data_IF_924815066755
#
_entry.id   IF_924815066755
#
_cell.length_a   1.000
_cell.length_b   1.000
_cell.length_c   1.000
_cell.angle_alpha   90.00
_cell.angle_beta   90.00
_cell.angle_gamma   90.00
#
_symmetry.space_group_name_H-M   'P 1'
#
loop_
_entity.id
_entity.type
_entity.pdbx_description
1 polymer ?
#
# COMPACT_ATOMS: atom_id res chain seq x y z
N UNK A 1 -3.32 -16.96 -8.45
CA UNK A 1 -2.94 -17.13 -9.67
C UNK A 1 -2.68 -15.67 -10.67
N UNK A 2 -1.78 -16.10 -11.94
CA UNK A 2 -0.82 -15.26 -11.72
C UNK A 2 -1.41 -13.30 -12.36
N UNK A 3 -2.93 -13.04 -12.27
CA UNK A 3 -3.43 -11.69 -12.18
C UNK A 3 -2.70 -11.50 -11.13
N UNK A 4 -3.51 -12.13 -9.64
CA UNK A 4 -3.09 -11.67 -8.17
C UNK A 4 -1.55 -10.96 -7.80
N UNK A 5 -0.41 -12.20 -9.15
CA UNK A 5 1.11 -12.14 -8.62
C UNK A 5 1.47 -10.36 -9.50
N UNK A 6 0.41 -10.14 -10.37
CA UNK A 6 0.50 -9.31 -11.49
C UNK A 6 0.43 -7.94 -10.84
N UNK A 7 -0.89 -7.57 -9.99
CA UNK A 7 -1.33 -6.86 -8.60
C UNK A 7 -0.25 -6.28 -8.03
N UNK A 8 0.26 -7.98 -6.76
CA UNK A 8 1.52 -7.72 -6.13
C UNK A 8 2.66 -7.23 -6.94
N UNK A 9 2.96 -7.42 -7.70
CA UNK A 9 4.53 -6.66 -8.73
C UNK A 9 4.09 -5.34 -8.92
N UNK A 10 3.07 -4.70 -9.28
CA UNK A 10 2.22 -3.75 -9.45
C UNK A 10 2.57 -2.85 -8.04
N UNK A 11 2.44 -3.06 -7.07
CA UNK A 11 2.07 -2.75 -5.57
C UNK A 11 4.12 -2.34 -5.07
N UNK A 12 4.67 -2.99 -5.67
CA UNK A 12 6.35 -3.21 -5.33
C UNK A 12 6.83 -2.18 -5.79
N UNK A 13 6.49 -2.09 -7.21
CA UNK A 13 7.35 -1.05 -8.16
C UNK A 13 6.58 -0.11 -8.04
N UNK A 14 5.35 0.02 -7.38
CA UNK A 14 4.83 1.74 -7.10
C UNK A 14 5.52 2.11 -5.94
N UNK A 15 5.71 1.09 -4.57
CA UNK A 15 6.72 1.69 -3.63
C UNK A 15 7.92 1.77 -3.77
N UNK A 16 8.67 0.98 -4.71
CA UNK A 16 10.11 1.55 -4.75
C UNK A 16 10.10 3.00 -5.01
N UNK A 17 9.41 3.04 -6.49
CA UNK A 17 9.15 4.20 -6.91
C UNK A 17 9.26 5.67 -6.07
N UNK A 18 7.73 5.18 -5.24
CA UNK A 18 7.57 6.56 -4.13
C UNK A 18 9.19 6.02 -3.04
N UNK A 19 9.96 5.28 -3.12
CA UNK A 19 11.15 5.32 -1.86
C UNK A 19 10.33 4.94 -0.46
N UNK A 20 9.19 4.13 -0.48
CA UNK A 20 9.25 3.36 0.20
C UNK A 20 9.61 1.71 0.45
N UNK A 21 10.33 0.71 1.77
CA UNK A 21 10.29 -0.41 1.63
C UNK A 21 9.14 -0.61 1.13
N UNK A 22 9.47 -2.05 0.15
CA UNK A 22 8.20 -2.37 -0.53
C UNK A 22 7.96 -3.74 0.44
N UNK A 23 8.23 -4.31 1.17
CA UNK A 23 7.99 -5.26 1.98
C UNK A 23 7.46 -5.23 3.10
N UNK A 24 7.51 -4.19 3.68
CA UNK A 24 6.97 -2.99 4.64
C UNK A 24 5.40 -2.42 4.17
N UNK A 25 5.67 -2.02 3.35
CA UNK A 25 4.28 -1.09 2.55
C UNK A 25 3.27 -2.57 2.21
N UNK A 26 3.85 -3.37 1.82
CA UNK A 26 2.89 -4.64 1.52
C UNK A 26 2.31 -5.73 2.90
N UNK A 27 3.05 -5.23 3.87
CA UNK A 27 2.61 -6.12 5.17
C UNK A 27 1.43 -4.91 5.97
N UNK A 28 2.35 -3.66 5.61
CA UNK A 28 1.19 -2.55 6.07
C UNK A 28 0.03 -2.60 5.60
N UNK A 29 -0.70 -2.44 4.20
CA UNK A 29 -1.81 -3.08 3.23
C UNK A 29 -2.32 -3.84 3.38
N UNK A 30 -1.57 -5.32 4.04
CA UNK A 30 -2.94 -6.67 4.23
C UNK A 30 -2.83 -6.92 5.74
N UNK A 31 -2.11 -5.77 6.55
CA UNK A 31 -2.42 -5.52 7.97
C UNK A 31 -3.70 -4.95 8.17
N UNK A 32 -4.01 -3.60 7.10
CA UNK A 32 -4.65 -2.27 7.95
C UNK A 32 -5.92 -2.15 6.73
N UNK A 33 -5.92 -2.64 5.26
CA UNK A 33 -6.76 -2.52 4.41
C UNK A 33 -7.79 -4.08 4.30
N UNK A 34 -7.68 -5.14 4.65
CA UNK A 34 -8.92 -6.16 5.28
C UNK A 34 -9.74 -5.58 6.31
N UNK A 35 -9.29 -4.26 7.44
CA UNK A 35 -10.16 -4.32 8.45
C UNK A 35 -10.54 -2.88 8.29
N UNK A 36 -10.43 -1.48 7.06
CA UNK A 36 -10.83 -0.95 6.82
C UNK A 36 -12.41 -1.01 6.15
N UNK A 37 -13.51 -0.41 7.17
CA UNK A 37 -14.65 -0.77 7.33
C UNK A 37 -15.24 0.60 5.65
N UNK A 38 -14.33 1.60 5.34
CA UNK A 38 -14.52 2.59 4.56
C UNK A 38 -13.70 2.97 3.70
N UNK A 39 -12.86 1.60 3.25
CA UNK A 39 -12.57 1.79 2.12
C UNK A 39 -12.61 2.60 1.00
N UNK A 40 -14.19 2.22 0.45
CA UNK A 40 -14.50 2.68 -0.74
C UNK A 40 -14.79 4.38 -0.70
N UNK A 41 -14.67 4.79 0.49
CA UNK A 41 -14.10 6.39 0.80
C UNK A 41 -12.51 6.70 0.05
N UNK A 42 -12.72 7.68 -1.09
CA UNK A 42 -11.46 8.46 -1.59
C UNK A 42 -10.35 8.69 -0.15
N UNK A 43 -11.19 9.55 0.42
CA UNK A 43 -9.66 10.50 1.59
C UNK A 43 -9.58 9.02 2.67
N UNK A 44 -10.04 8.21 2.63
CA UNK A 44 -9.15 6.66 3.12
C UNK A 44 -8.50 6.29 3.06
N UNK A 45 -8.69 5.80 1.20
CA UNK A 45 -7.55 5.19 0.34
C UNK A 45 -6.44 5.55 0.28
N UNK A 46 -6.86 7.50 0.04
CA UNK A 46 -5.65 8.19 0.01
C UNK A 46 -4.41 7.67 0.90
N UNK A 47 -5.25 7.64 2.06
CA UNK A 47 -3.98 7.31 3.36
C UNK A 47 -3.39 6.05 3.16
N UNK A 48 -3.56 5.38 2.53
CA UNK A 48 -3.29 4.08 2.26
C UNK A 48 -2.04 3.79 1.13
N UNK A 49 -2.41 5.28 0.03
CA UNK A 49 -1.08 5.51 -1.24
C UNK A 49 0.23 5.45 -0.47
N UNK A 50 1.18 4.87 -1.11
CA UNK A 50 3.07 4.61 -0.84
C UNK A 50 3.27 6.45 -0.43
N UNK A 51 2.54 7.10 -1.29
CA UNK A 51 2.89 8.58 -0.72
C UNK A 51 2.72 9.16 0.59
N UNK A 52 1.41 8.54 0.74
CA UNK A 52 1.10 9.24 2.20
C UNK A 52 1.71 9.48 3.38
N UNK A 53 1.93 10.63 3.60
CA UNK A 53 2.73 11.16 4.98
C UNK A 53 3.04 9.75 5.89
N UNK A 54 1.87 9.31 6.54
CA UNK A 54 2.06 8.18 7.40
C UNK A 54 2.99 6.59 6.93
N UNK A 55 2.55 6.56 5.72
CA UNK A 55 3.39 5.41 4.88
C UNK A 55 4.88 5.72 4.35
N UNK A 56 5.07 6.58 4.55
CA UNK A 56 6.47 7.53 4.12
C UNK A 56 7.30 7.17 6.01
N UNK A 57 6.19 8.12 6.71
CA UNK A 57 6.96 7.80 8.10
C UNK A 57 7.26 6.55 8.86
N UNK A 58 6.89 5.54 8.57
CA UNK A 58 6.41 3.93 8.75
C UNK A 58 7.30 3.03 7.95
N UNK A 59 6.94 3.67 6.58
CA UNK A 59 7.29 2.34 5.35
C UNK A 59 8.97 2.75 5.07
N UNK A 60 9.55 3.54 5.48
CA UNK A 60 11.11 4.26 4.98
C UNK A 60 12.17 3.20 5.56
#
# INVERSE_FOLDING_TARGET
GAESSAIIMTLIETAKLHQVDSEKYIVFLLEHLPNEETLEKKEVLEAYLPWAKQIQEHCR
#
